data_IF_069294876016
#
_entry.id   IF_069294876016
#
_cell.length_a   1.000
_cell.length_b   1.000
_cell.length_c   1.000
_cell.angle_alpha   90.00
_cell.angle_beta   90.00
_cell.angle_gamma   90.00
#
_symmetry.space_group_name_H-M   'P 1'
#
loop_
_entity.id
_entity.type
_entity.pdbx_description
1 polymer ?
#
# COMPACT_ATOMS: atom_id res chain seq x y z
N UNK A 1 12.45 8.04 12.45
CA UNK A 1 11.73 7.04 11.63
C UNK A 1 9.67 7.24 12.15
N UNK A 2 9.23 7.32 10.95
CA UNK A 2 7.89 7.58 11.34
C UNK A 2 7.36 6.47 10.31
N UNK A 3 6.47 6.08 11.74
CA UNK A 3 5.47 4.81 11.27
C UNK A 3 3.79 5.46 11.37
N UNK A 4 3.49 4.55 10.52
CA UNK A 4 1.73 5.45 10.27
C UNK A 4 0.54 4.09 10.20
N UNK A 5 -0.30 3.63 10.63
CA UNK A 5 -1.60 3.05 10.34
C UNK A 5 -2.53 3.68 9.67
N UNK A 6 -2.80 3.33 7.86
CA UNK A 6 -3.85 3.92 7.28
C UNK A 6 -4.50 2.46 7.24
N UNK A 7 -5.99 3.43 7.22
CA UNK A 7 -7.46 2.43 6.33
C UNK A 7 -7.82 3.48 5.27
N UNK A 8 -7.77 2.60 4.24
CA UNK A 8 -8.23 2.94 2.91
C UNK A 8 -9.16 2.13 2.55
N UNK A 9 -10.34 2.64 1.93
CA UNK A 9 -11.83 1.76 1.64
C UNK A 9 -12.07 0.66 2.33
N UNK A 10 -11.68 0.30 3.80
CA UNK A 10 -11.35 -0.68 4.45
C UNK A 10 -10.67 -1.48 4.10
N UNK A 11 -9.54 -1.10 3.51
CA UNK A 11 -7.78 -1.77 3.97
C UNK A 11 -6.64 -1.31 4.73
N UNK A 12 -6.34 -1.99 5.14
CA UNK A 12 -5.26 -1.76 6.41
C UNK A 12 -3.93 -1.75 5.87
N UNK A 13 -3.33 -0.49 5.48
CA UNK A 13 -1.80 -0.36 5.46
C UNK A 13 -1.10 0.10 6.65
N UNK A 14 0.41 -0.73 6.68
CA UNK A 14 1.29 -0.26 7.80
C UNK A 14 2.17 0.72 6.72
N UNK A 15 2.57 1.93 7.25
CA UNK A 15 3.87 2.43 6.44
C UNK A 15 4.54 3.06 7.07
N UNK A 16 6.08 2.84 6.81
CA UNK A 16 7.18 2.73 7.01
C UNK A 16 7.87 3.99 6.44
N UNK A 17 8.23 4.99 7.18
CA UNK A 17 9.52 5.92 6.55
C UNK A 17 10.63 5.24 6.42
N UNK A 18 11.47 5.11 5.36
CA UNK A 18 12.56 4.03 5.12
C UNK A 18 13.65 5.33 4.46
N UNK A 19 15.34 5.66 4.82
CA UNK A 19 15.89 6.50 4.02
C UNK A 19 16.97 5.40 3.27
N UNK A 20 16.90 5.74 2.33
CA UNK A 20 17.88 5.20 1.19
C UNK A 20 19.40 5.24 1.60
N UNK A 21 20.28 4.62 1.12
CA UNK A 21 21.64 4.83 0.57
C UNK A 21 21.81 6.15 -0.31
N UNK A 22 22.15 7.15 0.04
CA UNK A 22 22.00 8.65 -0.65
C UNK A 22 21.61 9.79 -0.26
N UNK A 23 20.50 8.98 1.15
CA UNK A 23 19.48 10.23 1.93
C UNK A 23 18.20 10.56 1.18
N UNK A 24 17.70 9.87 -0.08
CA UNK A 24 16.00 9.48 -0.16
C UNK A 24 15.67 8.96 0.49
N UNK A 25 14.06 9.57 0.66
CA UNK A 25 13.28 8.90 1.90
C UNK A 25 12.33 8.17 0.47
N UNK A 26 12.37 6.97 1.15
CA UNK A 26 11.08 5.96 0.57
C UNK A 26 10.02 5.46 1.79
N UNK A 27 8.69 4.93 1.95
CA UNK A 27 7.99 4.46 2.27
C UNK A 27 7.20 3.23 1.89
N UNK A 28 7.60 2.28 2.77
CA UNK A 28 6.70 0.81 2.57
C UNK A 28 5.84 0.70 3.10
N UNK A 29 4.63 0.58 2.26
CA UNK A 29 3.41 -0.04 2.42
C UNK A 29 3.22 -1.38 2.62
N UNK A 30 2.97 -2.38 3.85
CA UNK A 30 2.29 -3.22 4.35
C UNK A 30 1.00 -3.28 4.58
N UNK A 31 0.39 -4.30 3.72
CA UNK A 31 -0.80 -4.22 3.59
C UNK A 31 -1.35 -5.86 4.40
N UNK A 32 -1.83 -5.44 5.77
CA UNK A 32 -2.33 -5.94 6.50
C UNK A 32 -3.50 -7.39 6.35
N UNK A 33 -4.20 -6.29 6.12
CA UNK A 33 -5.88 -7.17 4.96
C UNK A 33 -5.59 -7.72 4.11
N UNK A 34 -4.28 -7.24 3.31
CA UNK A 34 -4.40 -7.55 1.68
C UNK A 34 -4.18 -9.05 1.39
N UNK A 35 -3.34 -9.91 0.10
CA UNK A 35 -3.19 -11.08 -0.04
C UNK A 35 -2.27 -11.77 0.81
N UNK A 36 -1.72 -12.66 0.59
CA UNK A 36 -0.82 -13.93 0.82
C UNK A 36 -0.41 -13.26 2.37
N UNK A 37 -1.98 -13.53 3.13
CA UNK A 37 -1.86 -13.44 4.58
C UNK A 37 -1.72 -12.07 5.55
N UNK A 38 -1.94 -11.08 4.84
CA UNK A 38 -1.19 -9.80 4.62
C UNK A 38 0.15 -9.36 5.06
N UNK A 39 1.26 -10.30 4.05
CA UNK A 39 2.48 -10.57 3.61
C UNK A 39 2.78 -9.47 2.07
N UNK A 40 1.76 -9.22 1.90
CA UNK A 40 2.05 -8.35 0.57
C UNK A 40 1.75 -7.03 1.23
N UNK A 41 2.76 -6.07 0.08
CA UNK A 41 2.73 -4.63 0.25
C UNK A 41 3.57 -3.86 -0.93
N UNK A 42 3.49 -2.38 -1.24
CA UNK A 42 4.76 -2.05 -1.95
C UNK A 42 5.64 -0.76 -1.48
N UNK A 43 6.73 -0.68 -2.19
CA UNK A 43 7.34 0.36 -1.85
C UNK A 43 6.85 2.04 -3.00
N UNK A 44 6.77 2.95 -2.32
CA UNK A 44 6.56 4.34 -3.14
C UNK A 44 7.68 5.71 -2.76
N UNK A 45 8.32 6.27 -3.37
CA UNK A 45 9.13 7.46 -3.68
C UNK A 45 8.66 9.06 -3.94
N UNK A 46 8.80 9.68 -3.27
CA UNK A 46 8.38 10.83 -3.61
C UNK A 46 8.65 12.40 -3.82
N UNK A 47 10.18 11.69 -3.45
CA UNK A 47 11.23 12.98 -4.04
C UNK A 47 11.63 14.12 -2.40
N UNK A 48 10.69 13.22 -1.65
CA UNK A 48 10.72 13.95 -0.61
C UNK A 48 9.74 13.75 0.81
N UNK A 49 9.72 14.38 1.85
CA UNK A 49 8.81 14.12 2.72
C UNK A 49 7.49 13.97 2.49
N UNK A 50 6.91 12.73 2.34
CA UNK A 50 5.11 13.00 1.99
C UNK A 50 4.29 12.68 3.51
N UNK A 51 2.54 13.58 3.34
CA UNK A 51 2.01 13.60 4.15
C UNK A 51 1.59 12.97 4.39
N UNK A 52 0.63 12.22 5.10
CA UNK A 52 -0.19 11.53 5.65
C UNK A 52 -1.64 11.24 4.82
N UNK A 53 -1.81 12.57 3.63
CA UNK A 53 -2.73 12.51 2.74
C UNK A 53 -2.21 11.99 1.51
N UNK A 54 -0.89 12.34 0.84
CA UNK A 54 -0.45 11.72 -0.06
C UNK A 54 -0.49 10.26 0.33
N UNK A 55 0.22 9.97 1.00
CA UNK A 55 0.55 8.53 1.46
C UNK A 55 -1.17 7.55 1.37
N UNK A 56 -2.18 8.06 1.70
CA UNK A 56 -3.33 7.16 1.94
C UNK A 56 -3.98 7.51 0.47
N UNK A 57 -3.51 8.29 -0.55
CA UNK A 57 -3.81 8.76 -1.79
C UNK A 57 -3.49 7.37 -2.36
N UNK A 58 -1.85 7.18 -2.17
CA UNK A 58 -1.01 6.07 -3.33
C UNK A 58 -1.41 5.12 -2.70
N UNK A 59 -1.88 4.90 -1.32
CA UNK A 59 -2.87 3.47 -1.23
C UNK A 59 -3.34 2.81 -1.76
N UNK A 60 -4.82 4.28 -1.72
CA UNK A 60 -5.87 4.34 -2.63
C UNK A 60 -5.83 3.67 -4.20
N UNK A 61 -5.22 4.23 -4.62
CA UNK A 61 -4.55 4.46 -6.30
C UNK A 61 -3.93 2.68 -6.00
N UNK A 62 -2.96 2.46 -5.50
CA UNK A 62 -2.81 0.93 -5.54
C UNK A 62 -3.63 -0.03 -5.46
N UNK A 63 -4.39 -0.14 -4.33
CA UNK A 63 -5.57 -0.86 -4.34
C UNK A 63 -6.80 -0.94 -5.28
N UNK A 64 -7.00 -0.19 -6.17
CA UNK A 64 -7.37 0.40 -7.37
C UNK A 64 -6.85 -0.51 -8.19
N UNK A 65 -5.96 0.18 -8.99
CA UNK A 65 -4.86 -1.08 -9.53
C UNK A 65 -5.12 -2.25 -9.60
N UNK A 66 -4.93 -2.74 -8.36
CA UNK A 66 -4.50 -4.17 -7.88
C UNK A 66 -5.85 -4.80 -8.27
N UNK A 67 -6.64 -4.30 -8.00
CA UNK A 67 -8.33 -5.06 -8.60
C UNK A 67 -9.07 -4.59 -9.31
N UNK A 68 -8.32 -3.57 -10.52
CA UNK A 68 -8.65 -3.09 -11.51
C UNK A 68 -8.95 -4.35 -12.42
N UNK A 69 -9.10 -3.75 -13.81
CA UNK A 69 -9.02 -5.09 -15.00
C UNK A 69 -7.48 -5.07 -15.73
N UNK A 70 -7.23 -6.39 -15.09
CA UNK A 70 -5.78 -6.58 -15.90
C UNK A 70 -4.28 -6.08 -14.43
N UNK A 71 -5.51 -6.35 -13.52
CA UNK A 71 -4.29 -5.85 -11.88
C UNK A 71 -3.93 -6.61 -11.58
N UNK A 72 -2.46 -7.33 -10.66
CA UNK A 72 -2.19 -8.09 -10.37
C UNK A 72 -3.28 -9.05 -9.34
N UNK A 73 -4.21 -8.46 -8.59
CA UNK A 73 -5.20 -9.57 -7.72
C UNK A 73 -5.98 -10.67 -8.53
N UNK A 74 -6.38 -9.86 -9.99
CA UNK A 74 -6.95 -11.23 -10.63
C UNK A 74 -6.25 -12.10 -11.02
N UNK A 75 -4.92 -11.97 -11.34
CA UNK A 75 -4.00 -12.80 -12.07
C UNK A 75 -3.33 -13.82 -10.86
N UNK A 76 -2.78 -13.12 -9.80
CA UNK A 76 -2.15 -13.79 -8.93
C UNK A 76 -2.44 -14.02 -7.69
N UNK A 77 -3.72 -13.56 -7.34
CA UNK A 77 -4.44 -13.40 -5.84
C UNK A 77 -6.05 -13.96 -6.25
N UNK A 78 -6.33 -14.77 -7.07
CA UNK A 78 -7.75 -15.10 -7.77
C UNK A 78 -8.34 -15.07 -6.56
N UNK A 79 -8.19 -15.72 -5.06
CA UNK A 79 -8.91 -15.74 -4.60
C UNK A 79 -9.34 -14.71 -3.17
N UNK A 80 -8.23 -13.58 -3.29
CA UNK A 80 -8.42 -12.36 -2.69
C UNK A 80 -8.98 -11.32 -3.25
N UNK A 81 -10.33 -11.41 -1.87
CA UNK A 81 -11.18 -10.11 -2.32
C UNK A 81 -11.00 -8.89 -1.31
N UNK A 82 -11.58 -7.89 -1.88
CA UNK A 82 -11.32 -6.63 -1.62
C UNK A 82 -11.96 -6.39 -0.42
N UNK A 83 -11.68 -5.85 0.64
CA UNK A 83 -12.29 -5.07 2.21
C UNK A 83 -13.83 -4.78 2.27
N UNK A 84 -14.11 -4.14 0.65
CA UNK A 84 -15.03 -3.73 0.83
C UNK A 84 -16.79 -4.73 0.59
N UNK A 85 -15.98 -5.90 -0.38
CA UNK A 85 -16.68 -7.09 -0.80
C UNK A 85 -16.91 -8.27 0.10
N UNK A 86 -16.13 -8.27 1.09
CA UNK A 86 -15.89 -9.30 2.03
C UNK A 86 -17.10 -9.16 3.16
#
# INVERSE_FOLDING_TARGET
>A
MRDLDLSVDGELFRVRERRQPGGAISYDFAWRNGPAQGGYGFTASFGGDATDDRLAVEARAFVTAFYGPGGIGETDFPDHVAAADR
#
